data_IF_068633519230
#
_entry.id   IF_068633519230
#
_cell.length_a   1.000
_cell.length_b   1.000
_cell.length_c   1.000
_cell.angle_alpha   90.00
_cell.angle_beta   90.00
_cell.angle_gamma   90.00
#
_symmetry.space_group_name_H-M   'P 1'
#
loop_
_entity.id
_entity.type
_entity.pdbx_description
1 polymer ?
#
# COMPACT_ATOMS: atom_id res chain seq x y z
N UNK A 1 -18.93 7.67 -20.48
CA UNK A 1 -18.90 6.35 -19.87
C UNK A 1 -17.03 6.41 -19.96
N UNK A 2 -16.58 6.30 -21.63
CA UNK A 2 -15.62 6.22 -21.99
C UNK A 2 -14.68 7.40 -20.74
N UNK A 3 -15.31 8.88 -20.80
CA UNK A 3 -14.49 9.57 -20.18
C UNK A 3 -14.03 9.27 -18.77
N UNK A 4 -15.40 8.87 -18.02
CA UNK A 4 -15.04 8.33 -16.33
C UNK A 4 -14.11 7.37 -16.36
N UNK A 5 -14.24 6.30 -17.78
CA UNK A 5 -13.05 5.03 -17.38
C UNK A 5 -11.72 5.64 -17.61
N UNK A 6 -11.44 6.37 -18.04
CA UNK A 6 -10.24 7.04 -18.35
C UNK A 6 -9.63 7.52 -17.28
N UNK A 7 -10.80 9.03 -16.61
CA UNK A 7 -10.76 9.42 -15.35
C UNK A 7 -9.75 8.53 -14.11
N UNK A 8 -10.73 7.21 -13.91
CA UNK A 8 -10.26 5.98 -13.23
C UNK A 8 -8.92 5.48 -13.31
N UNK A 9 -8.37 5.19 -14.97
CA UNK A 9 -7.28 4.77 -15.12
C UNK A 9 -6.60 5.60 -14.92
N UNK A 10 -6.44 6.80 -15.07
CA UNK A 10 -5.50 7.70 -14.39
C UNK A 10 -5.61 7.86 -13.21
N UNK A 11 -6.39 7.94 -12.31
CA UNK A 11 -6.70 8.02 -11.24
C UNK A 11 -5.94 6.86 -10.16
N UNK A 12 -5.76 5.48 -10.70
CA UNK A 12 -5.08 4.04 -10.73
C UNK A 12 -3.53 4.81 -10.67
N UNK A 13 -3.44 4.93 -11.68
CA UNK A 13 -1.56 5.19 -12.05
C UNK A 13 -1.38 5.91 -10.78
N UNK A 14 -1.53 7.30 -11.08
CA UNK A 14 -1.36 8.40 -9.94
C UNK A 14 -1.64 7.70 -8.25
N UNK A 15 -2.47 7.01 -7.91
CA UNK A 15 -2.20 6.51 -6.94
C UNK A 15 -1.01 5.79 -6.87
N UNK A 16 -1.25 4.67 -7.42
CA UNK A 16 0.29 3.79 -7.95
C UNK A 16 1.46 4.67 -7.79
N UNK A 17 1.85 6.07 -8.20
CA UNK A 17 2.98 6.72 -8.26
C UNK A 17 3.40 7.25 -7.63
N UNK A 18 2.45 7.72 -6.24
CA UNK A 18 2.19 8.41 -5.50
C UNK A 18 2.82 8.05 -4.03
N UNK A 19 2.16 6.51 -3.96
CA UNK A 19 2.06 5.41 -3.26
C UNK A 19 3.62 4.92 -2.85
N UNK A 20 3.92 4.77 -4.34
CA UNK A 20 5.56 4.36 -4.32
C UNK A 20 6.47 5.64 -3.60
N UNK A 21 6.74 6.78 -4.00
CA UNK A 21 7.23 7.71 -3.41
C UNK A 21 7.06 8.08 -1.75
N UNK A 22 5.62 8.11 -1.67
CA UNK A 22 5.63 7.70 0.16
C UNK A 22 6.51 6.55 0.94
N UNK A 23 6.44 5.63 0.33
CA UNK A 23 7.15 4.39 0.81
C UNK A 23 8.61 4.47 0.49
N UNK A 24 8.94 5.76 0.42
CA UNK A 24 10.74 5.98 -0.05
C UNK A 24 11.19 5.19 -1.10
N UNK A 25 10.79 5.29 -2.36
CA UNK A 25 10.54 4.78 -3.57
C UNK A 25 12.13 4.41 -3.75
N UNK A 26 13.29 4.97 -3.53
CA UNK A 26 14.39 4.06 -3.68
C UNK A 26 14.65 2.56 -2.99
N UNK A 27 13.79 2.52 -1.43
CA UNK A 27 14.18 1.23 -0.60
C UNK A 27 12.96 0.33 -1.57
N UNK A 28 12.04 0.18 -2.00
CA UNK A 28 11.11 -0.10 -2.46
C UNK A 28 11.52 -1.14 -3.79
N UNK A 29 12.46 -0.51 -4.36
CA UNK A 29 13.11 -1.18 -5.72
C UNK A 29 14.36 -1.45 -5.27
N UNK A 30 14.78 -1.41 -3.94
CA UNK A 30 16.06 -1.99 -3.45
C UNK A 30 17.39 -1.60 -3.64
N UNK A 31 17.65 0.02 -4.39
CA UNK A 31 18.19 1.31 -4.66
C UNK A 31 18.84 1.92 -3.86
N UNK A 32 18.32 1.90 -2.75
CA UNK A 32 18.92 1.90 -1.25
C UNK A 32 19.85 1.23 -0.72
N UNK A 33 19.47 0.08 -0.73
CA UNK A 33 20.19 -1.10 -0.19
C UNK A 33 21.28 -1.58 -1.21
N UNK A 34 21.14 -1.59 -2.20
CA UNK A 34 22.10 -1.52 -3.14
C UNK A 34 23.70 -0.16 -2.93
N UNK A 35 23.07 0.79 -3.17
CA UNK A 35 23.87 2.09 -2.50
C UNK A 35 24.60 1.88 -1.81
N UNK A 36 24.06 1.74 -0.40
CA UNK A 36 24.47 1.34 0.64
C UNK A 36 25.26 0.34 1.05
N UNK A 37 25.31 -0.78 0.40
CA UNK A 37 26.52 -1.75 0.31
C UNK A 37 27.42 -1.23 -0.44
N UNK A 38 27.83 -1.03 -1.56
CA UNK A 38 28.58 -0.19 -2.88
C UNK A 38 29.72 0.94 -1.49
N UNK A 39 28.87 1.67 -0.76
CA UNK A 39 29.52 2.55 -0.08
C UNK A 39 29.75 2.02 1.75
N UNK A 40 29.72 0.89 1.26
CA UNK A 40 30.26 -0.02 2.76
C UNK A 40 29.66 0.75 3.84
N UNK A 41 27.96 1.17 4.01
CA UNK A 41 27.47 1.85 4.90
C UNK A 41 26.24 0.67 5.38
N UNK A 42 26.07 0.63 6.76
CA UNK A 42 25.33 -0.47 7.32
C UNK A 42 23.88 0.13 6.98
N UNK A 43 22.42 -0.80 6.50
CA UNK A 43 21.61 -0.64 6.54
C UNK A 43 20.60 -0.25 7.90
N UNK A 44 19.90 0.97 7.79
CA UNK A 44 19.24 1.68 8.70
C UNK A 44 17.74 1.79 8.44
N UNK A 45 16.81 0.39 8.93
CA UNK A 45 15.84 0.09 8.95
C UNK A 45 14.92 1.36 9.49
N UNK A 46 13.98 1.09 8.63
CA UNK A 46 12.91 2.21 8.38
C UNK A 46 11.55 2.05 9.53
N UNK A 47 11.38 3.05 10.64
CA UNK A 47 10.87 3.14 11.36
C UNK A 47 9.35 3.27 10.89
N UNK A 48 8.09 2.22 11.52
CA UNK A 48 6.93 1.76 11.10
C UNK A 48 6.19 3.29 11.01
N UNK A 49 6.18 3.49 9.68
CA UNK A 49 5.31 5.27 9.89
C UNK A 49 3.70 5.14 8.83
N UNK A 50 2.78 5.29 9.68
CA UNK A 50 1.70 5.25 8.87
C UNK A 50 1.50 7.02 8.71
N UNK A 51 2.05 6.97 6.85
CA UNK A 51 1.60 8.42 6.51
C UNK A 51 0.76 8.37 5.13
N UNK A 52 -0.61 9.88 4.82
CA UNK A 52 -1.06 10.22 3.96
C UNK A 52 -2.00 8.72 3.06
N UNK A 53 -2.00 8.42 2.14
CA UNK A 53 -2.96 7.45 1.76
C UNK A 53 -2.84 6.02 2.57
N UNK A 54 -1.75 5.90 3.60
CA UNK A 54 -1.86 4.13 4.20
C UNK A 54 -2.61 4.93 5.52
N UNK A 55 -3.64 5.92 5.38
CA UNK A 55 -4.25 5.49 6.66
C UNK A 55 -5.30 5.45 6.07
N UNK A 56 -5.87 5.45 4.98
CA UNK A 56 -6.84 5.00 4.64
C UNK A 56 -7.32 3.82 3.95
N UNK A 57 -5.68 3.32 3.57
CA UNK A 57 -5.82 1.90 3.03
C UNK A 57 -4.06 1.23 2.79
N UNK A 58 -4.14 0.20 3.53
CA UNK A 58 -3.33 -0.54 4.23
C UNK A 58 -2.23 -0.66 2.91
N UNK A 59 -2.50 -1.29 1.36
CA UNK A 59 -1.75 -0.73 0.33
C UNK A 59 -2.44 -0.30 -0.98
N UNK A 60 -2.58 0.94 -0.99
CA UNK A 60 -2.73 1.90 -1.86
C UNK A 60 -1.88 1.41 -3.14
N UNK A 61 -0.54 1.36 -3.02
CA UNK A 61 0.24 1.17 -4.21
C UNK A 61 -0.56 -0.30 -5.24
N UNK A 62 -0.69 -1.03 -4.01
CA UNK A 62 -1.45 -2.66 -4.95
C UNK A 62 -3.05 -1.97 -5.73
N UNK A 63 -3.66 -1.24 -4.77
CA UNK A 63 -4.86 -0.85 -5.22
C UNK A 63 -5.09 -0.10 -5.95
N UNK A 64 -3.84 1.14 -6.55
CA UNK A 64 -3.80 1.72 -7.39
C UNK A 64 -3.27 0.98 -8.77
N UNK A 65 -2.45 -0.27 -8.81
CA UNK A 65 -2.50 -0.75 -10.07
C UNK A 65 -3.50 -1.61 -10.16
N UNK A 66 -4.13 -1.95 -9.42
CA UNK A 66 -5.12 -2.83 -9.71
C UNK A 66 -6.46 -2.16 -10.35
N UNK A 67 -6.67 -0.92 -10.23
CA UNK A 67 -8.01 -0.18 -10.66
C UNK A 67 -7.18 0.38 -12.25
N UNK A 68 -5.96 0.75 -12.51
CA UNK A 68 -5.34 1.24 -13.32
C UNK A 68 -5.42 -0.13 -14.32
N UNK A 69 -5.00 -1.42 -14.20
CA UNK A 69 -5.21 -2.64 -14.88
C UNK A 69 -6.59 -2.56 -15.60
N UNK A 70 -8.11 -2.71 -14.26
CA UNK A 70 -8.82 -3.04 -14.76
C UNK A 70 -9.79 -1.98 -15.88
N UNK A 71 -9.44 -0.46 -15.40
CA UNK A 71 -10.42 0.54 -15.68
C UNK A 71 -9.78 1.03 -17.51
N UNK A 72 -10.53 -0.02 -17.98
CA UNK A 72 -9.89 -0.36 -20.13
C UNK A 72 -11.21 0.34 -20.68
N UNK A 73 -11.62 1.06 -21.46
CA UNK A 73 -12.05 0.97 -21.84
C UNK A 73 -12.40 0.17 -22.90
N UNK A 74 -11.29 -0.77 -23.38
CA UNK A 74 -11.51 -1.78 -24.02
C UNK A 74 -10.98 -3.27 -23.59
N UNK A 75 -11.42 -4.05 -23.21
CA UNK A 75 -11.35 -5.39 -22.69
C UNK A 75 -10.81 -6.36 -23.41
N UNK A 76 -9.43 -6.37 -23.97
CA UNK A 76 -9.50 -7.64 -24.75
C UNK A 76 -9.17 -8.87 -24.11
N UNK A 77 -9.05 -10.34 -24.64
CA UNK A 77 -8.90 -11.33 -23.93
C UNK A 77 -7.61 -11.14 -23.67
N UNK A 78 -6.32 -10.99 -24.26
CA UNK A 78 -4.83 -10.73 -23.60
C UNK A 78 -4.48 -9.98 -22.45
N UNK A 79 -5.34 -8.64 -22.57
CA UNK A 79 -5.77 -8.10 -21.22
C UNK A 79 -6.10 -8.44 -20.13
N UNK A 80 -7.34 -8.76 -20.10
CA UNK A 80 -8.17 -9.73 -18.93
C UNK A 80 -6.84 -10.89 -18.43
N UNK A 81 -6.77 -11.79 -19.53
CA UNK A 81 -5.79 -12.37 -18.67
C UNK A 81 -4.60 -12.03 -17.95
N UNK A 82 -3.78 -10.76 -18.03
CA UNK A 82 -3.19 -10.13 -17.51
C UNK A 82 -3.64 -9.68 -16.49
N UNK A 83 -4.49 -8.94 -16.83
CA UNK A 83 -5.10 -8.20 -15.46
C UNK A 83 -5.22 -8.82 -14.26
N UNK A 84 -5.91 -10.37 -14.68
CA UNK A 84 -6.25 -11.46 -14.03
C UNK A 84 -4.71 -11.87 -13.35
N UNK A 85 -3.81 -12.42 -13.87
CA UNK A 85 -2.42 -12.85 -13.36
C UNK A 85 -1.93 -11.88 -12.54
N UNK A 86 -2.20 -10.46 -12.71
CA UNK A 86 -1.41 -9.09 -11.80
C UNK A 86 -2.29 -9.22 -10.81
N UNK A 87 -3.59 -9.01 -10.85
CA UNK A 87 -4.33 -9.17 -9.73
C UNK A 87 -4.14 -10.09 -8.48
N UNK A 88 -3.85 -11.23 -9.00
CA UNK A 88 -3.71 -12.56 -8.20
C UNK A 88 -2.31 -12.09 -7.67
N UNK A 89 -1.47 -11.87 -8.36
CA UNK A 89 0.10 -11.94 -7.89
C UNK A 89 -0.08 -10.64 -6.55
N UNK A 90 -0.68 -9.47 -7.17
CA UNK A 90 -0.83 -8.47 -5.73
C UNK A 90 -1.26 -9.13 -4.72
N UNK A 91 -2.34 -9.64 -5.15
CA UNK A 91 -3.22 -10.04 -3.68
C UNK A 91 -2.33 -11.14 -2.57
N UNK A 92 -1.82 -12.16 -3.48
CA UNK A 92 -0.77 -13.07 -2.79
C UNK A 92 0.13 -11.89 -2.18
N UNK A 93 1.44 -11.49 -2.92
CA UNK A 93 1.76 -10.70 -2.58
C UNK A 93 1.73 -10.20 -1.20
N UNK A 94 0.08 -9.24 -1.34
CA UNK A 94 -0.10 -8.32 -0.38
C UNK A 94 -0.24 -9.33 1.30
N UNK A 95 -0.64 -10.67 1.13
CA UNK A 95 -0.60 -11.63 1.77
C UNK A 95 0.41 -12.14 2.61
N UNK A 96 1.40 -12.33 1.94
CA UNK A 96 2.97 -11.98 2.38
C UNK A 96 3.31 -10.86 2.97
N UNK A 97 3.40 -9.89 2.73
CA UNK A 97 3.90 -8.54 3.31
C UNK A 97 3.33 -8.60 4.31
N UNK A 98 2.05 -8.81 4.40
CA UNK A 98 0.76 -8.50 6.02
C UNK A 98 1.69 -9.49 6.98
N UNK A 99 1.94 -10.97 6.70
CA UNK A 99 2.37 -11.91 7.38
C UNK A 99 3.73 -11.19 7.94
N UNK A 100 4.86 -10.71 7.27
CA UNK A 100 5.78 -10.17 7.54
C UNK A 100 5.49 -8.84 8.14
N UNK A 101 4.83 -7.94 8.04
CA UNK A 101 4.98 -6.84 8.88
C UNK A 101 4.20 -7.33 10.43
N UNK A 102 3.42 -8.21 10.21
CA UNK A 102 2.93 -8.95 12.09
C UNK A 102 4.03 -9.36 12.79
N UNK A 103 4.98 -10.25 11.86
CA UNK A 103 6.44 -10.49 12.50
C UNK A 103 7.12 -9.48 13.18
N UNK A 104 7.42 -8.41 12.18
CA UNK A 104 7.90 -7.38 12.29
C UNK A 104 7.71 -6.76 13.59
N UNK A 105 6.50 -5.59 13.46
CA UNK A 105 5.61 -5.03 14.19
C UNK A 105 4.73 -5.58 15.21
N UNK A 106 4.63 -6.66 15.34
CA UNK A 106 3.66 -7.36 16.35
C UNK A 106 2.25 -6.93 16.49
N UNK A 107 2.54 -6.28 17.84
CA UNK A 107 0.62 -5.63 18.30
C UNK A 107 0.52 -4.11 17.38
N UNK A 108 1.22 -3.67 17.02
CA UNK A 108 1.38 -2.43 16.58
C UNK A 108 0.93 -2.03 14.87
N UNK A 109 1.59 -3.57 14.11
CA UNK A 109 0.65 -3.49 12.93
C UNK A 109 -0.93 -4.23 13.26
N UNK A 110 -0.99 -5.59 14.28
CA UNK A 110 -2.15 -5.89 14.51
C UNK A 110 -3.22 -4.68 14.77
N UNK A 111 -2.76 -3.51 15.75
CA UNK A 111 -3.88 -2.37 15.90
C UNK A 111 -4.28 -1.40 14.53
N UNK A 112 -3.33 -1.10 13.71
CA UNK A 112 -3.51 -0.66 12.25
C UNK A 112 -4.10 -1.42 11.35
N UNK A 113 -3.92 -2.89 11.18
CA UNK A 113 -4.99 -3.54 10.71
C UNK A 113 -6.02 -3.83 10.89
N UNK A 114 -6.30 -3.35 12.25
CA UNK A 114 -7.80 -3.80 13.28
C UNK A 114 -8.82 -2.33 12.14
N UNK A 115 -7.80 -1.06 11.86
CA UNK A 115 -8.69 0.17 11.90
C UNK A 115 -8.62 0.37 10.27
N UNK A 116 -7.70 0.09 9.66
CA UNK A 116 -7.50 0.45 7.96
C UNK A 116 -7.82 -1.07 7.55
N UNK A 117 -8.25 -1.19 5.86
CA UNK A 117 -9.00 -2.22 5.26
C UNK A 117 -7.46 -2.41 4.48
N UNK A 118 -7.52 -3.55 3.92
CA UNK A 118 -6.25 -3.98 3.22
C UNK A 118 -5.99 -3.59 1.91
N UNK A 119 -7.13 -3.25 0.86
CA UNK A 119 -7.24 -3.35 -0.76
C UNK A 119 -8.10 -1.97 -0.94
N UNK A 120 -9.07 -2.71 -0.63
CA UNK A 120 -10.17 -1.69 -1.06
C UNK A 120 -10.83 -0.33 0.10
N UNK A 121 -10.64 1.21 0.10
CA UNK A 121 -10.70 1.73 1.07
C UNK A 121 -12.03 1.47 1.48
N UNK A 122 -12.45 2.23 2.39
CA UNK A 122 -14.21 2.40 3.61
C UNK A 122 -14.70 1.46 3.40
N UNK A 123 -14.28 0.03 2.96
CA UNK A 123 -14.42 -1.48 2.99
C UNK A 123 -14.44 -1.88 4.89
N UNK A 124 -13.78 -1.28 5.89
CA UNK A 124 -13.98 -0.82 7.71
C UNK A 124 -14.84 -0.03 7.85
N UNK A 125 -16.10 0.15 7.88
CA UNK A 125 -16.67 0.70 9.12
C UNK A 125 -15.93 1.34 9.96
N UNK A 126 -15.66 2.16 10.15
CA UNK A 126 -15.26 2.57 11.64
C UNK A 126 -15.98 2.29 12.69
N UNK A 127 -15.48 1.32 13.34
CA UNK A 127 -16.35 0.82 14.53
C UNK A 127 -16.17 2.21 15.83
N UNK A 128 -17.25 2.31 16.55
CA UNK A 128 -17.34 3.23 17.20
C UNK A 128 -16.52 2.95 18.89
N UNK A 129 -15.73 1.85 18.85
CA UNK A 129 -14.84 1.22 19.79
C UNK A 129 -14.23 2.32 20.29
N UNK A 130 -14.66 2.99 21.72
CA UNK A 130 -14.23 4.37 22.25
C UNK A 130 -13.04 4.20 22.33
N UNK A 131 -12.40 5.69 22.64
CA UNK A 131 -11.02 6.56 23.11
C UNK A 131 -9.95 6.02 23.96
N UNK A 132 -9.36 4.58 23.51
CA UNK A 132 -8.26 4.59 23.64
C UNK A 132 -7.47 4.08 22.63
N UNK A 133 -6.76 5.46 21.73
CA UNK A 133 -5.81 5.01 20.74
C UNK A 133 -4.32 4.79 21.68
N UNK A 134 -3.60 3.32 21.58
CA UNK A 134 -2.43 3.44 22.57
C UNK A 134 -1.54 4.82 22.55
N UNK A 135 -1.01 4.84 23.37
CA UNK A 135 -0.09 6.10 23.51
C UNK A 135 0.51 5.95 22.45
N UNK A 136 1.37 4.96 22.09
CA UNK A 136 2.30 4.57 20.86
C UNK A 136 1.64 4.75 19.20
N UNK A 137 0.33 5.01 19.39
CA UNK A 137 -0.28 5.34 17.96
C UNK A 137 -0.94 6.68 17.86
N UNK A 138 -0.43 7.29 18.69
CA UNK A 138 -0.10 8.62 18.36
C UNK A 138 0.92 9.70 18.04
N UNK A 139 2.24 8.52 18.80
CA UNK A 139 3.41 8.73 18.02
C UNK A 139 4.11 8.73 16.72
N UNK A 140 3.05 7.66 16.35
CA UNK A 140 3.49 6.97 14.92
C UNK A 140 2.59 7.76 13.85
N UNK A 141 1.52 8.32 14.11
CA UNK A 141 0.86 9.19 13.14
C UNK A 141 0.86 10.96 13.57
N UNK A 142 1.40 11.12 14.54
CA UNK A 142 1.65 12.43 14.53
C UNK A 142 2.84 13.05 14.71
N UNK A 143 3.81 12.72 13.88
CA UNK A 143 5.33 13.19 13.56
C UNK A 143 4.61 13.77 11.96
N UNK A 144 5.57 14.64 11.85
CA UNK A 144 5.26 15.58 11.32
C UNK A 144 6.38 15.07 9.92
#
# INVERSE_FOLDING_TARGET
VILSIRAIFFSGWIILFVSSFLLNHFDLFGLRQTYLELINKPYTELNFKVISLYKYVRHPLYFGGILGLWATPRMTVTHLVFAMGLTTYFVVGTLFEERDLKREFGDLYKAYQARTPMLIPFTKFRSKRRNSKPAYYREVTEQP
#
